data_IF_037162594015
#
_entry.id   IF_037162594015
#
_cell.length_a   1.000
_cell.length_b   1.000
_cell.length_c   1.000
_cell.angle_alpha   90.00
_cell.angle_beta   90.00
_cell.angle_gamma   90.00
#
_symmetry.space_group_name_H-M   'P 1'
#
loop_
_entity.id
_entity.type
_entity.pdbx_description
1 polymer ?
#
# COMPACT_ATOMS: atom_id res chain seq x y z
N UNK A 1 -2.34 -12.91 1.65
CA UNK A 1 -3.90 -12.09 2.33
C UNK A 1 -3.46 -10.49 1.86
N UNK A 2 -2.00 -10.19 2.99
CA UNK A 2 -2.04 -8.48 3.01
C UNK A 2 -1.58 -7.96 2.42
N UNK A 3 -0.27 -9.07 1.13
CA UNK A 3 0.22 -8.43 -0.07
C UNK A 3 -0.89 -7.85 -1.11
N UNK A 4 -2.22 -8.64 -0.96
CA UNK A 4 -3.48 -8.28 -2.32
C UNK A 4 -3.47 -6.96 -1.85
N UNK A 5 -4.19 -7.06 -0.65
CA UNK A 5 -4.71 -5.54 -0.12
C UNK A 5 -3.85 -4.35 -0.37
N UNK A 6 -2.04 -4.58 -0.28
CA UNK A 6 -1.33 -3.83 -0.50
C UNK A 6 -0.83 -3.53 -1.98
N UNK A 7 -1.17 -4.06 -2.76
CA UNK A 7 -1.09 -4.27 -4.17
C UNK A 7 -2.39 -3.48 -4.44
N UNK A 8 -3.59 -3.63 -4.47
CA UNK A 8 -4.65 -2.97 -4.36
C UNK A 8 -4.47 -1.36 -4.23
N UNK A 9 -4.43 -1.02 -3.12
CA UNK A 9 -3.89 -0.22 -2.23
C UNK A 9 -3.17 1.06 -3.34
N UNK A 10 -1.80 0.55 -3.79
CA UNK A 10 -1.05 1.09 -4.66
C UNK A 10 -1.54 0.73 -5.75
N UNK A 11 -2.25 0.53 -6.95
CA UNK A 11 -2.65 0.44 -7.76
C UNK A 11 -3.80 1.79 -7.97
N UNK A 12 -4.38 1.58 -7.01
CA UNK A 12 -5.76 2.72 -7.08
C UNK A 12 -4.57 4.36 -6.77
N UNK A 13 -4.04 4.54 -6.15
CA UNK A 13 -2.70 5.40 -6.06
C UNK A 13 -2.03 5.76 -7.23
N UNK A 14 -1.91 4.57 -8.17
CA UNK A 14 -0.98 4.90 -9.06
C UNK A 14 -1.81 5.21 -10.42
N UNK A 15 -3.28 4.99 -9.97
CA UNK A 15 -4.18 5.15 -11.53
C UNK A 15 -4.49 6.59 -11.17
N UNK A 16 -5.02 7.46 -10.24
CA UNK A 16 -5.60 8.43 -9.51
C UNK A 16 -3.80 9.37 -10.08
N UNK A 17 -3.08 9.63 -9.80
CA UNK A 17 -1.25 10.07 -10.56
C UNK A 17 -1.75 9.99 -11.59
N UNK A 18 -1.76 9.05 -12.59
CA UNK A 18 -1.52 8.70 -13.75
C UNK A 18 -2.58 9.51 -14.58
N UNK A 19 -3.95 9.79 -13.80
CA UNK A 19 -5.25 10.27 -14.00
C UNK A 19 -4.53 12.11 -14.14
N UNK A 20 -4.43 12.45 -12.91
CA UNK A 20 -3.30 13.74 -12.52
C UNK A 20 -2.67 14.24 -13.67
N UNK A 21 -1.32 12.88 -14.18
CA UNK A 21 -0.66 13.60 -14.34
C UNK A 21 -1.17 13.75 -15.62
N UNK A 22 -1.61 13.02 -16.69
CA UNK A 22 -2.42 13.23 -17.93
C UNK A 22 -3.02 14.71 -18.21
N UNK A 23 -3.27 15.52 -17.56
CA UNK A 23 -4.34 16.08 -17.27
C UNK A 23 -5.65 16.27 -17.56
N UNK A 24 -6.10 15.63 -16.59
CA UNK A 24 -7.83 14.68 -16.21
C UNK A 24 -7.51 15.69 -14.68
N UNK A 25 -8.96 16.01 -14.27
CA UNK A 25 -9.65 16.10 -13.18
C UNK A 25 -9.06 15.07 -11.78
N UNK A 26 -8.07 15.29 -10.79
CA UNK A 26 -7.87 15.00 -9.84
C UNK A 26 -8.79 14.70 -9.21
N UNK A 27 -9.27 13.33 -8.75
CA UNK A 27 -10.11 12.92 -7.21
C UNK A 27 -9.60 13.28 -5.86
N UNK A 28 -8.63 13.20 -5.85
CA UNK A 28 -7.51 13.60 -4.31
C UNK A 28 -6.63 14.75 -4.75
N UNK A 29 -6.97 16.06 -3.90
CA UNK A 29 -5.83 17.10 -3.40
C UNK A 29 -4.58 16.38 -3.62
N UNK A 30 -3.38 17.19 -4.17
CA UNK A 30 -1.84 16.88 -3.53
C UNK A 30 -1.58 15.98 -2.76
N UNK A 31 -2.11 16.95 -1.13
CA UNK A 31 -2.15 16.61 -0.03
C UNK A 31 -2.57 15.49 0.42
N UNK A 32 -3.62 15.20 -0.17
CA UNK A 32 -4.44 13.99 0.00
C UNK A 32 -4.10 12.45 -0.65
N UNK A 33 -3.04 12.77 -1.38
CA UNK A 33 -2.46 11.95 -2.45
C UNK A 33 -1.25 11.80 -1.74
N UNK A 34 -0.65 12.72 -1.30
CA UNK A 34 0.63 12.03 -0.33
C UNK A 34 0.49 11.26 1.44
N UNK A 35 -1.19 11.19 1.58
CA UNK A 35 -1.64 10.67 2.75
C UNK A 35 -1.50 9.61 2.30
N UNK A 36 -2.15 9.19 1.31
CA UNK A 36 -2.96 8.10 1.10
C UNK A 36 -1.82 7.37 0.58
N UNK A 37 -0.52 7.30 -0.21
CA UNK A 37 0.76 6.88 0.05
C UNK A 37 1.19 6.39 1.11
N UNK A 38 1.10 7.54 1.93
CA UNK A 38 1.86 7.27 3.18
C UNK A 38 1.47 6.11 4.03
N UNK A 39 -0.26 6.08 3.61
CA UNK A 39 -1.14 5.04 4.90
C UNK A 39 -0.75 3.10 3.81
N UNK A 40 -0.78 3.66 2.04
CA UNK A 40 -0.32 2.47 1.62
C UNK A 40 0.74 2.04 1.76
N UNK A 41 2.19 2.60 2.02
CA UNK A 41 3.74 2.35 2.78
C UNK A 41 3.56 1.91 4.09
N UNK A 42 2.63 2.46 5.03
CA UNK A 42 3.02 1.90 6.21
C UNK A 42 1.86 0.71 6.33
N UNK A 43 1.04 -0.07 5.90
CA UNK A 43 0.35 -1.12 5.59
C UNK A 43 0.88 -2.15 4.98
N UNK A 44 1.43 -1.51 4.25
CA UNK A 44 2.81 -3.28 3.46
C UNK A 44 3.79 -3.38 4.44
N UNK A 45 4.35 -2.20 4.88
CA UNK A 45 5.26 -2.06 6.28
C UNK A 45 4.79 -3.47 7.14
N UNK A 46 3.87 -3.21 7.77
CA UNK A 46 2.79 -4.04 8.83
C UNK A 46 2.54 -5.09 8.09
N UNK A 47 1.98 -5.32 6.58
CA UNK A 47 2.20 -6.54 6.16
C UNK A 47 3.14 -7.80 5.95
N UNK A 48 4.26 -6.79 5.69
CA UNK A 48 5.50 -7.74 5.24
C UNK A 48 6.04 -7.84 7.23
N UNK A 49 5.88 -7.02 8.30
CA UNK A 49 6.50 -7.68 9.34
C UNK A 49 5.25 -8.68 10.39
N UNK A 50 4.19 -8.29 9.58
CA UNK A 50 3.33 -9.37 10.22
C UNK A 50 3.63 -11.03 9.62
N UNK A 51 3.82 -10.83 8.44
CA UNK A 51 4.00 -12.39 7.60
C UNK A 51 5.54 -12.80 8.14
N UNK A 52 6.69 -11.91 8.52
CA UNK A 52 7.89 -12.65 8.94
C UNK A 52 7.71 -12.85 10.18
N UNK A 53 7.16 -11.90 11.23
CA UNK A 53 6.59 -12.98 12.31
C UNK A 53 5.64 -14.62 12.47
N UNK A 54 4.84 -14.54 11.52
CA UNK A 54 4.38 -15.64 11.71
C UNK A 54 5.16 -16.66 11.01
N UNK A 55 6.18 -16.34 9.69
CA UNK A 55 7.46 -16.89 9.69
C UNK A 55 8.15 -17.63 10.51
N UNK A 56 8.56 -17.17 11.42
CA UNK A 56 9.38 -16.88 12.78
C UNK A 56 8.70 -18.27 13.40
N UNK A 57 7.56 -17.75 14.17
CA UNK A 57 7.08 -18.83 14.84
C UNK A 57 6.55 -20.38 14.15
N UNK A 58 6.47 -20.65 12.76
CA UNK A 58 6.25 -21.74 12.61
C UNK A 58 7.71 -22.47 12.35
N UNK A 59 8.88 -21.53 12.45
CA UNK A 59 10.20 -22.43 12.34
C UNK A 59 10.66 -22.71 13.70
N UNK A 60 10.12 -21.60 15.26
CA UNK A 60 10.51 -22.11 16.14
C UNK A 60 9.77 -23.21 16.47
N UNK A 61 8.44 -23.76 16.55
CA UNK A 61 7.68 -24.97 16.47
C UNK A 61 7.81 -26.24 15.77
N UNK A 62 9.11 -26.35 15.06
CA UNK A 62 9.81 -27.45 14.40
C UNK A 62 10.81 -27.88 15.05
#
# INVERSE_FOLDING_TARGET
MFLIFAFAFFTAFLVNVLIGASGGAKFFSDVWEMVFLFTASAAFVVAVLRREAAAKRKNDDN
#
